data_IF_222481558371
#
_entry.id   IF_222481558371
#
_cell.length_a   1.000
_cell.length_b   1.000
_cell.length_c   1.000
_cell.angle_alpha   90.00
_cell.angle_beta   90.00
_cell.angle_gamma   90.00
#
_symmetry.space_group_name_H-M   'P 1'
#
loop_
_entity.id
_entity.type
_entity.pdbx_description
1 polymer ?
#
# COMPACT_ATOMS: atom_id res chain seq x y z
N UNK A 1 3.19 6.48 18.98
CA UNK A 1 2.47 7.33 18.09
C UNK A 1 2.29 6.47 16.76
N UNK A 2 1.19 6.25 15.87
CA UNK A 2 1.06 5.27 14.69
C UNK A 2 0.66 6.42 13.90
N UNK A 3 1.15 6.24 12.31
CA UNK A 3 0.74 7.14 11.27
C UNK A 3 0.11 5.56 10.28
N UNK A 4 -1.33 6.03 9.98
CA UNK A 4 -1.97 5.51 9.21
C UNK A 4 -1.91 6.26 7.71
N UNK A 5 -1.57 4.76 6.97
CA UNK A 5 -1.27 5.14 5.73
C UNK A 5 -2.25 4.71 4.79
N UNK A 6 -3.10 5.83 4.81
CA UNK A 6 -4.46 5.57 3.61
C UNK A 6 -4.84 5.59 2.45
N UNK A 7 -4.58 4.17 1.98
CA UNK A 7 -4.86 4.27 0.24
C UNK A 7 -6.58 4.48 0.56
N UNK A 8 -7.19 4.90 -0.63
CA UNK A 8 -8.29 5.40 -1.06
C UNK A 8 -8.52 5.59 -2.34
N UNK A 9 -9.94 5.56 -2.59
CA UNK A 9 -10.43 5.54 -4.55
C UNK A 9 -11.88 6.09 -4.47
N UNK A 10 -12.23 6.17 -3.28
CA UNK A 10 -14.20 5.83 -3.44
C UNK A 10 -14.67 6.28 -2.03
N UNK A 11 -15.84 6.47 -2.14
CA UNK A 11 -16.48 6.89 -0.75
C UNK A 11 -15.83 7.95 0.59
N UNK A 12 -15.92 9.14 -0.24
CA UNK A 12 -15.44 10.16 -0.06
C UNK A 12 -15.67 10.49 1.74
N UNK A 13 -17.28 10.77 1.94
CA UNK A 13 -17.79 10.73 3.48
C UNK A 13 -16.80 9.54 4.66
N UNK A 14 -17.11 8.24 4.23
CA UNK A 14 -16.32 6.73 4.71
C UNK A 14 -14.49 7.18 5.17
N UNK A 15 -13.93 7.35 4.02
CA UNK A 15 -12.88 8.21 4.39
C UNK A 15 -12.56 9.12 5.19
N UNK A 16 -13.66 10.07 5.12
CA UNK A 16 -13.77 11.38 6.47
C UNK A 16 -13.86 11.14 7.70
N UNK A 17 -14.86 10.39 7.70
CA UNK A 17 -14.96 9.22 8.98
C UNK A 17 -13.96 8.75 9.74
N UNK A 18 -13.33 7.76 8.56
CA UNK A 18 -12.19 6.74 9.10
C UNK A 18 -11.05 7.81 9.74
N UNK A 19 -10.60 8.57 8.59
CA UNK A 19 -9.59 9.34 9.23
C UNK A 19 -9.84 10.00 10.21
N UNK A 20 -10.91 10.75 10.92
CA UNK A 20 -11.37 11.89 11.92
C UNK A 20 -10.83 10.72 12.82
N UNK A 21 -11.70 9.36 13.23
CA UNK A 21 -11.86 8.63 13.84
C UNK A 21 -10.06 7.81 14.42
N UNK A 22 -9.35 7.77 13.56
CA UNK A 22 -8.37 7.44 13.99
C UNK A 22 -7.44 8.51 14.21
N UNK A 23 -7.37 10.18 13.79
CA UNK A 23 -6.54 10.98 14.69
C UNK A 23 -7.14 11.49 15.73
N UNK A 24 -8.54 11.08 16.25
CA UNK A 24 -8.81 11.37 17.63
C UNK A 24 -8.31 10.84 18.70
N UNK A 25 -7.66 9.62 18.34
CA UNK A 25 -7.41 8.66 19.39
C UNK A 25 -5.83 9.29 19.47
N UNK A 26 -5.50 10.42 19.13
CA UNK A 26 -3.64 10.88 18.85
C UNK A 26 -2.78 10.57 17.77
N UNK A 27 -2.65 9.72 17.18
CA UNK A 27 -2.83 9.05 16.17
C UNK A 27 -2.48 10.17 15.13
N UNK A 28 -1.98 9.72 13.63
CA UNK A 28 -1.87 10.11 12.60
C UNK A 28 -1.90 9.59 11.21
N UNK A 29 -2.67 10.31 10.25
CA UNK A 29 -3.21 9.65 8.51
C UNK A 29 -2.85 10.42 7.62
N UNK A 30 -2.15 9.53 7.10
CA UNK A 30 -1.55 10.27 5.53
C UNK A 30 -2.69 9.65 4.62
N UNK A 31 -3.16 10.69 3.54
CA UNK A 31 -4.31 10.00 2.85
C UNK A 31 -3.54 10.26 1.30
N UNK A 32 -3.98 9.17 0.59
CA UNK A 32 -3.35 9.37 -0.52
C UNK A 32 -4.73 8.59 -1.24
N UNK A 33 -5.01 9.74 -2.09
CA UNK A 33 -6.72 9.55 -2.84
C UNK A 33 -6.24 8.72 -4.39
N UNK A 34 -6.57 8.24 -4.77
CA UNK A 34 -5.84 7.53 -6.69
C UNK A 34 -6.36 8.58 -7.30
N UNK A 35 -5.43 8.99 -8.15
CA UNK A 35 -5.31 9.85 -9.47
C UNK A 35 -6.35 9.65 -10.82
N UNK A 36 -7.40 8.62 -10.41
CA UNK A 36 -7.98 7.57 -11.73
C UNK A 36 -9.62 7.90 -10.63
N UNK A 37 -9.55 8.48 -9.58
CA UNK A 37 -10.70 8.99 -8.80
C UNK A 37 -11.11 10.52 -8.97
N UNK A 38 -12.81 10.66 -9.22
CA UNK A 38 -13.01 11.55 -9.71
C UNK A 38 -12.67 13.30 -8.67
N UNK A 39 -12.22 14.09 -9.35
CA UNK A 39 -11.62 14.76 -8.41
C UNK A 39 -12.54 15.77 -7.25
N UNK A 40 -13.85 15.83 -7.88
CA UNK A 40 -14.83 16.40 -6.91
C UNK A 40 -14.99 15.49 -5.24
N UNK A 41 -14.77 14.48 -5.35
CA UNK A 41 -14.34 13.40 -4.26
C UNK A 41 -13.35 13.75 -3.58
N UNK A 42 -12.35 13.83 -4.52
CA UNK A 42 -11.03 14.06 -3.55
C UNK A 42 -11.05 15.86 -3.22
N UNK A 43 -11.50 16.66 -3.59
CA UNK A 43 -11.80 17.96 -3.07
C UNK A 43 -13.03 17.82 -2.00
N UNK A 44 -13.73 16.88 -1.27
CA UNK A 44 -14.60 17.01 -0.73
C UNK A 44 -13.98 16.03 0.16
N UNK A 45 -12.84 15.29 0.30
CA UNK A 45 -11.76 14.77 1.10
C UNK A 45 -11.07 15.75 1.72
N UNK A 46 -10.49 16.29 0.54
CA UNK A 46 -9.53 17.67 1.24
C UNK A 46 -10.28 18.59 1.94
N UNK A 47 -12.03 19.04 1.47
CA UNK A 47 -12.62 20.37 2.70
C UNK A 47 -13.19 19.39 3.94
N UNK A 48 -13.32 17.97 3.95
CA UNK A 48 -13.91 17.43 5.54
C UNK A 48 -12.69 17.34 6.20
N UNK A 49 -11.89 17.37 6.15
CA UNK A 49 -10.40 16.78 6.22
C UNK A 49 -9.62 18.11 6.72
N UNK A 50 -9.79 19.54 6.40
CA UNK A 50 -9.20 20.72 6.55
C UNK A 50 -8.89 21.32 8.31
N UNK A 51 -7.76 21.69 8.33
CA UNK A 51 -7.56 22.09 9.96
C UNK A 51 -7.50 20.70 10.68
N UNK A 52 -7.48 19.39 10.23
CA UNK A 52 -7.78 18.66 11.28
C UNK A 52 -5.63 18.31 11.50
N UNK A 53 -5.20 18.70 12.39
CA UNK A 53 -4.15 18.62 12.97
C UNK A 53 -3.17 16.95 12.81
N UNK A 54 -4.18 15.83 13.07
CA UNK A 54 -3.61 14.78 12.63
C UNK A 54 -3.54 13.88 11.14
N UNK A 55 -4.05 15.06 10.40
CA UNK A 55 -4.34 14.51 9.13
C UNK A 55 -3.48 15.51 7.39
N UNK A 56 -2.65 14.75 7.05
CA UNK A 56 -2.08 15.10 6.24
C UNK A 56 -2.02 14.67 4.89
N UNK A 57 -2.09 15.00 3.43
CA UNK A 57 -2.10 14.10 1.93
C UNK A 57 -0.67 14.02 1.12
N UNK A 58 -0.99 13.10 0.67
CA UNK A 58 0.45 12.72 0.24
C UNK A 58 0.62 13.69 -1.07
N UNK A 59 1.67 14.43 -1.68
CA UNK A 59 2.12 15.39 -2.37
C UNK A 59 1.04 14.99 -3.77
N UNK A 60 1.26 13.68 -4.10
CA UNK A 60 0.97 13.28 -5.38
C UNK A 60 0.04 12.40 -5.82
N UNK A 61 -0.94 12.17 -6.20
CA UNK A 61 -2.23 11.70 -6.41
C UNK A 61 -1.79 10.58 -7.64
N UNK A 62 -1.18 9.35 -7.23
CA UNK A 62 -0.94 7.78 -7.99
C UNK A 62 -2.18 7.82 -9.04
N UNK A 63 -2.23 7.43 -9.95
CA UNK A 63 -3.42 6.48 -11.07
C UNK A 63 -2.81 4.96 -10.47
N UNK A 64 -3.44 4.44 -9.57
CA UNK A 64 -3.58 3.22 -9.09
C UNK A 64 -3.83 2.05 -10.04
N UNK A 65 -3.14 1.14 -10.62
CA UNK A 65 -3.47 -0.04 -11.10
C UNK A 65 -3.77 -1.36 -10.38
N UNK A 66 -4.96 -2.18 -10.31
CA UNK A 66 -5.06 -3.25 -9.25
C UNK A 66 -3.98 -4.30 -9.46
N UNK A 67 -2.96 -4.63 -8.35
CA UNK A 67 -1.88 -5.19 -8.64
C UNK A 67 -0.83 -4.98 -9.65
N UNK A 68 -0.12 -3.19 -9.32
CA UNK A 68 0.54 -2.56 -10.32
C UNK A 68 1.17 -1.97 -9.17
N UNK A 69 2.75 -1.95 -9.76
CA UNK A 69 3.76 -1.36 -8.99
C UNK A 69 3.22 0.41 -8.39
N UNK A 70 2.31 0.87 -9.13
CA UNK A 70 1.54 2.07 -8.83
C UNK A 70 0.86 2.09 -7.68
N UNK A 71 0.36 1.14 -6.82
CA UNK A 71 0.25 1.14 -5.78
C UNK A 71 1.09 1.01 -4.55
N UNK A 72 2.59 0.71 -4.91
CA UNK A 72 3.87 0.73 -4.16
C UNK A 72 3.57 1.73 -3.93
N UNK A 73 3.63 2.70 -5.61
CA UNK A 73 4.19 3.96 -5.44
C UNK A 73 3.55 5.29 -4.56
N UNK A 74 1.99 4.71 -4.78
CA UNK A 74 1.08 5.76 -3.85
C UNK A 74 1.37 5.43 -2.18
N UNK A 75 1.30 4.03 -1.65
CA UNK A 75 1.92 3.92 -0.29
C UNK A 75 2.88 5.17 0.51
N UNK A 76 4.21 4.78 -0.66
CA UNK A 76 5.90 5.52 -0.61
C UNK A 76 5.11 6.95 -0.28
N UNK A 77 4.24 7.52 -1.13
CA UNK A 77 4.22 8.99 -1.58
C UNK A 77 2.90 9.34 -0.18
N UNK A 78 2.31 8.49 0.31
CA UNK A 78 1.93 8.49 1.84
C UNK A 78 2.62 8.73 2.96
N UNK A 79 3.62 7.69 2.60
CA UNK A 79 4.75 7.47 3.86
C UNK A 79 5.70 8.72 3.47
N UNK A 80 6.22 9.32 2.64
CA UNK A 80 6.81 10.35 2.64
C UNK A 80 5.54 11.57 3.42
N UNK A 81 4.95 11.50 2.70
CA UNK A 81 3.88 12.68 3.96
C UNK A 81 3.44 12.57 5.05
N UNK A 82 3.43 11.55 5.45
CA UNK A 82 3.64 11.20 7.32
C UNK A 82 4.99 11.11 7.69
N UNK A 83 6.23 11.13 7.34
CA UNK A 83 7.29 11.28 8.23
C UNK A 83 7.56 12.70 7.65
N UNK A 84 7.58 13.31 6.88
CA UNK A 84 7.39 14.72 6.73
C UNK A 84 6.65 15.98 7.87
N UNK A 85 5.16 15.44 7.90
CA UNK A 85 4.37 16.07 8.72
C UNK A 85 4.36 15.50 9.88
N UNK A 86 4.43 14.55 10.63
CA UNK A 86 4.95 13.76 11.95
C UNK A 86 5.95 13.15 12.20
N UNK A 87 6.73 13.55 12.23
CA UNK A 87 8.58 12.83 12.63
C UNK A 87 8.63 12.18 13.96
N UNK A 88 7.69 12.61 14.93
CA UNK A 88 7.23 12.12 15.85
C UNK A 88 6.94 10.41 15.86
N UNK A 89 6.14 10.44 14.81
CA UNK A 89 5.75 8.59 14.70
C UNK A 89 6.43 7.53 14.45
N UNK A 90 6.38 6.60 15.19
CA UNK A 90 7.03 5.82 15.37
C UNK A 90 7.10 4.34 14.77
N UNK A 91 5.39 4.16 14.12
CA UNK A 91 4.85 2.89 13.06
C UNK A 91 4.29 3.44 12.38
N UNK A 92 4.40 2.83 11.10
CA UNK A 92 3.56 3.14 10.23
C UNK A 92 2.56 1.86 9.43
N UNK A 93 1.43 1.91 9.05
CA UNK A 93 0.53 0.86 9.27
C UNK A 93 -0.46 1.36 8.11
N UNK A 94 -0.47 0.58 7.49
CA UNK A 94 -1.00 0.64 5.94
C UNK A 94 -2.27 0.10 5.73
N UNK A 95 -3.56 0.90 5.66
CA UNK A 95 -4.98 0.22 5.32
C UNK A 95 -5.91 0.84 3.97
N UNK A 96 -6.61 0.40 3.88
CA UNK A 96 -7.46 1.48 2.72
C UNK A 96 -8.74 1.73 3.41
N UNK A 97 -9.46 2.21 2.33
CA UNK A 97 -10.46 3.33 2.78
C UNK A 97 -12.03 2.16 2.87
N UNK A 98 -11.76 1.04 2.82
CA UNK A 98 -12.55 0.45 3.35
C UNK A 98 -12.45 -0.82 4.44
N UNK A 99 -11.38 -0.30 5.08
CA UNK A 99 -10.95 -1.01 6.47
C UNK A 99 -11.61 0.07 7.50
N UNK A 100 -11.63 -1.10 8.79
CA UNK A 100 -12.36 -0.34 9.90
C UNK A 100 -11.69 -1.11 11.30
N UNK A 101 -11.36 0.03 12.18
CA UNK A 101 -10.17 -0.50 13.17
C UNK A 101 -11.59 -1.26 14.03
N UNK A 102 -10.92 -2.26 14.63
CA UNK A 102 -11.97 -3.04 15.92
C UNK A 102 -11.66 -3.35 16.97
N UNK A 103 -10.56 -2.84 17.16
CA UNK A 103 -9.65 -2.29 18.20
C UNK A 103 -9.99 -0.81 18.61
N UNK A 104 -9.54 -0.31 19.89
CA UNK A 104 -9.22 0.82 20.40
C UNK A 104 -7.73 1.19 20.32
N UNK A 105 -7.42 2.81 19.71
CA UNK A 105 -6.16 3.34 19.94
C UNK A 105 -5.57 2.96 20.91
N UNK A 106 -6.07 2.84 22.64
CA UNK A 106 -5.31 2.44 23.73
C UNK A 106 -4.84 1.05 23.53
N UNK A 107 -5.33 -0.12 22.89
CA UNK A 107 -5.09 -1.47 22.90
C UNK A 107 -3.99 -2.06 21.53
N UNK A 108 -3.98 -0.88 20.51
CA UNK A 108 -3.22 -0.46 19.66
C UNK A 108 -2.02 -0.38 20.41
N UNK A 109 -1.92 0.80 20.87
CA UNK A 109 -0.40 1.48 21.52
C UNK A 109 0.20 0.30 22.78
N UNK A 110 -0.37 -0.09 23.45
CA UNK A 110 -0.08 -1.02 24.35
C UNK A 110 0.68 -2.66 23.43
N UNK A 111 -0.22 -2.83 22.77
CA UNK A 111 0.32 -3.93 22.01
C UNK A 111 1.98 -3.74 21.21
N UNK A 112 2.02 -2.54 20.66
CA UNK A 112 3.14 -2.21 19.92
C UNK A 112 4.03 -1.54 20.99
N UNK A 113 3.97 -1.29 22.20
CA UNK A 113 4.97 -1.54 23.19
C UNK A 113 5.28 -2.36 23.57
N UNK A 114 4.40 -3.50 23.82
CA UNK A 114 4.82 -4.92 24.52
C UNK A 114 5.56 -5.58 23.18
N UNK A 115 5.29 -5.61 22.01
CA UNK A 115 5.91 -6.01 20.86
C UNK A 115 6.94 -5.53 20.07
N UNK A 116 8.25 -5.19 20.43
CA UNK A 116 9.27 -4.49 19.76
C UNK A 116 9.74 -4.61 18.57
N UNK A 117 8.74 -5.40 17.69
CA UNK A 117 8.66 -5.59 16.01
C UNK A 117 7.88 -5.38 15.18
N UNK A 118 8.72 -5.48 13.91
CA UNK A 118 7.99 -4.93 12.78
C UNK A 118 7.04 -6.35 12.11
N UNK A 119 5.62 -5.87 12.33
CA UNK A 119 4.41 -6.82 11.63
C UNK A 119 4.48 -6.84 10.29
N UNK A 120 5.57 -8.11 9.98
CA UNK A 120 5.06 -8.19 7.95
C UNK A 120 5.02 -9.87 7.99
N UNK A 121 3.96 -10.07 7.30
CA UNK A 121 3.29 -11.28 7.16
C UNK A 121 4.04 -11.69 6.27
N UNK A 122 5.30 -12.99 6.05
CA UNK A 122 6.23 -13.59 5.17
C UNK A 122 6.21 -14.68 5.22
N UNK A 123 6.30 -15.40 3.66
CA UNK A 123 6.33 -16.76 3.35
C UNK A 123 7.36 -17.36 2.75
N UNK A 124 7.53 -18.31 2.66
CA UNK A 124 8.62 -19.12 2.36
C UNK A 124 7.69 -19.58 0.95
N UNK A 125 8.36 -19.09 -0.36
CA UNK A 125 7.42 -19.07 -1.55
C UNK A 125 7.92 -20.66 -2.15
N UNK A 126 8.27 -21.21 -1.49
CA UNK A 126 8.37 -22.68 -2.35
C UNK A 126 8.05 -23.31 -1.55
N UNK A 127 7.62 -23.38 -0.27
CA UNK A 127 7.00 -24.34 0.88
C UNK A 127 4.89 -23.68 1.21
N UNK A 128 5.25 -22.80 0.94
CA UNK A 128 3.32 -22.06 1.08
C UNK A 128 2.83 -22.45 -0.39
N UNK A 129 2.14 -23.00 0.46
CA UNK A 129 0.88 -23.35 -0.57
C UNK A 129 -0.25 -22.41 -1.37
N UNK A 130 -0.07 -20.84 -1.26
CA UNK A 130 -0.65 -19.58 -1.61
C UNK A 130 -1.36 -19.78 -2.51
N UNK A 131 0.17 -19.75 -3.45
CA UNK A 131 -0.14 -19.71 -5.17
C UNK A 131 -0.69 -20.55 -5.19
N UNK A 132 -1.66 -21.05 -5.83
CA UNK A 132 -2.58 -22.64 -6.38
C UNK A 132 -2.64 -22.47 -7.82
N UNK A 133 -2.82 -21.16 -8.42
CA UNK A 133 -3.04 -21.09 -9.84
C UNK A 133 -2.36 -19.77 -10.41
N UNK A 134 -1.62 -20.07 -11.77
CA UNK A 134 -1.21 -19.31 -12.60
C UNK A 134 0.36 -19.42 -12.51
N UNK A 135 1.21 -18.80 -12.73
CA UNK A 135 2.40 -18.72 -12.84
C UNK A 135 2.95 -18.52 -11.26
N UNK A 136 4.05 -19.32 -10.97
CA UNK A 136 4.52 -19.66 -9.46
C UNK A 136 5.97 -19.16 -9.70
N UNK A 137 7.10 -19.96 -10.26
CA UNK A 137 8.69 -19.06 -9.69
C UNK A 137 8.76 -17.58 -11.25
N UNK A 138 8.08 -17.84 -11.66
CA UNK A 138 8.03 -17.14 -12.85
C UNK A 138 8.16 -15.77 -12.27
N UNK A 139 7.57 -15.49 -12.03
CA UNK A 139 7.05 -14.42 -11.07
C UNK A 139 8.23 -13.55 -10.29
N UNK A 140 9.19 -14.55 -10.03
CA UNK A 140 10.49 -13.66 -9.17
C UNK A 140 11.74 -13.80 -10.64
N UNK A 141 11.42 -14.92 -11.27
CA UNK A 141 12.72 -14.82 -11.89
C UNK A 141 12.48 -13.84 -13.25
N UNK A 142 11.57 -13.82 -13.69
CA UNK A 142 11.31 -13.03 -15.28
C UNK A 142 10.82 -11.47 -15.02
N UNK A 143 11.06 -10.49 -15.51
CA UNK A 143 10.70 -9.48 -15.76
C UNK A 143 9.31 -10.08 -16.84
N UNK A 144 8.47 -8.70 -15.70
CA UNK A 144 6.64 -8.63 -16.23
C UNK A 144 6.88 -7.44 -17.03
N UNK A 145 6.90 -7.10 -18.04
CA UNK A 145 6.33 -5.73 -18.99
C UNK A 145 5.18 -5.69 -19.18
N UNK A 146 4.15 -6.58 -19.27
CA UNK A 146 2.79 -6.91 -19.32
C UNK A 146 2.37 -6.70 -17.88
N UNK A 147 0.56 -6.24 -18.07
CA UNK A 147 0.07 -6.30 -16.94
C UNK A 147 -0.98 -8.01 -17.52
N UNK A 148 -0.93 -9.18 -16.65
CA UNK A 148 -1.68 -10.38 -16.86
C UNK A 148 -3.06 -9.60 -17.34
N UNK A 149 -3.48 -9.06 -16.32
CA UNK A 149 -4.88 -9.05 -16.49
C UNK A 149 -5.53 -7.96 -17.60
N UNK A 150 -4.77 -6.92 -18.45
CA UNK A 150 -5.16 -6.47 -19.11
C UNK A 150 -4.60 -6.86 -20.80
N UNK A 151 -3.39 -7.54 -20.30
CA UNK A 151 -3.07 -7.72 -21.62
C UNK A 151 -2.45 -9.12 -21.79
N UNK A 152 -3.36 -10.21 -21.06
CA UNK A 152 -3.13 -11.64 -20.92
C UNK A 152 -2.14 -12.48 -21.99
N UNK A 153 -2.34 -12.32 -23.50
CA UNK A 153 -1.44 -12.59 -24.23
C UNK A 153 -0.24 -12.19 -24.22
N UNK A 154 -0.06 -10.52 -24.53
CA UNK A 154 1.26 -10.13 -24.39
C UNK A 154 2.28 -10.95 -22.89
N UNK A 155 1.58 -10.95 -22.23
CA UNK A 155 2.39 -11.36 -20.36
C UNK A 155 3.10 -12.72 -20.64
N UNK A 156 1.70 -13.32 -21.25
CA UNK A 156 2.81 -15.03 -21.45
C UNK A 156 3.28 -15.08 -22.60
N UNK A 157 3.37 -14.28 -23.98
CA UNK A 157 4.22 -14.28 -24.83
C UNK A 157 5.36 -13.89 -24.61
N UNK A 158 5.57 -12.86 -23.79
CA UNK A 158 6.63 -12.24 -23.17
C UNK A 158 7.81 -13.29 -21.96
N UNK A 159 7.15 -13.75 -21.31
CA UNK A 159 7.42 -14.73 -20.29
C UNK A 159 8.10 -16.04 -21.16
N UNK A 160 7.71 -16.41 -22.46
CA UNK A 160 7.50 -17.59 -23.10
C UNK A 160 8.95 -17.05 -23.71
N UNK A 161 9.33 -15.64 -24.63
CA UNK A 161 10.60 -15.05 -25.41
C UNK A 161 11.58 -15.66 -24.23
N UNK A 162 11.43 -14.70 -23.00
CA UNK A 162 12.36 -14.50 -22.14
C UNK A 162 13.16 -15.76 -21.48
N UNK A 163 12.15 -17.22 -21.41
CA UNK A 163 11.86 -18.62 -21.44
C UNK A 163 12.76 -19.38 -22.28
N UNK A 164 12.99 -18.90 -23.58
CA UNK A 164 13.75 -19.49 -24.61
C UNK A 164 14.93 -18.96 -24.91
N UNK A 165 15.21 -17.54 -24.31
CA UNK A 165 16.57 -16.93 -24.45
C UNK A 165 17.01 -16.79 -23.10
N UNK A 166 16.86 -17.51 -22.44
CA UNK A 166 16.94 -17.80 -20.96
C UNK A 166 17.49 -16.38 -20.07
N UNK A 167 16.81 -15.57 -20.79
CA UNK A 167 16.68 -14.36 -19.90
C UNK A 167 16.07 -14.26 -18.44
N UNK A 168 16.64 -13.80 -17.66
CA UNK A 168 16.64 -13.77 -16.38
C UNK A 168 16.69 -12.22 -15.64
N UNK A 169 16.06 -11.81 -14.91
CA UNK A 169 16.58 -10.53 -13.96
C UNK A 169 17.53 -10.84 -12.66
N UNK A 170 18.13 -10.21 -12.69
CA UNK A 170 19.10 -9.52 -11.89
C UNK A 170 18.27 -9.84 -10.30
N UNK A 171 18.65 -10.03 -9.71
CA UNK A 171 18.15 -10.16 -8.41
C UNK A 171 19.55 -8.87 -7.62
N UNK A 172 18.96 -7.96 -7.00
CA UNK A 172 19.72 -7.05 -6.58
C UNK A 172 21.01 -7.52 -5.34
N UNK A 173 22.03 -7.57 -5.07
CA UNK A 173 23.16 -8.33 -4.23
C UNK A 173 22.33 -8.09 -2.67
N UNK A 174 22.55 -8.93 -1.98
CA UNK A 174 22.17 -8.96 -0.66
C UNK A 174 20.59 -9.67 -0.29
N UNK A 175 20.11 -9.59 -1.68
CA UNK A 175 18.70 -10.19 -1.70
C UNK A 175 18.37 -11.25 -2.24
N UNK A 176 17.41 -12.78 -1.84
CA UNK A 176 17.41 -13.95 -2.25
C UNK A 176 16.28 -14.62 -2.41
N UNK A 177 15.90 -14.79 -3.25
CA UNK A 177 14.38 -15.02 -4.11
C UNK A 177 14.57 -16.62 -2.87
N UNK A 178 13.38 -16.56 -2.03
CA UNK A 178 13.10 -17.69 -1.11
C UNK A 178 11.94 -17.80 -1.22
#
# INVERSE_FOLDING_TARGET
KIAFILLCHKDPDGVIRQALSLAEGGDCVAVHFDGRAPDESYARIREGLSGVAGVTFAARRVRCGWGEWSLVEATLEAVKAARTAFPDATHFYMISGDCMAIKSAEYAHALLEREDADHIESFDFFESGWIKTGIREERLIYRHHFNERTRKALFYASLNVQRRLGLRRKVPAGLRIM
#
